data_IF_433539734587
#
_entry.id   IF_433539734587
#
_cell.length_a   1.000
_cell.length_b   1.000
_cell.length_c   1.000
_cell.angle_alpha   90.00
_cell.angle_beta   90.00
_cell.angle_gamma   90.00
#
_symmetry.space_group_name_H-M   'P 1'
#
loop_
_entity.id
_entity.type
_entity.pdbx_description
1 polymer ?
#
# COMPACT_ATOMS: atom_id res chain seq x y z
N UNK A 1 -21.85 10.51 21.06
CA UNK A 1 -21.03 9.55 20.35
C UNK A 1 -21.74 8.02 21.25
N UNK A 2 -22.04 8.19 22.88
CA UNK A 2 -22.62 7.07 23.22
C UNK A 2 -23.95 6.89 22.60
N UNK A 3 -24.93 7.99 22.42
CA UNK A 3 -26.56 7.92 22.00
C UNK A 3 -26.77 7.47 20.40
N UNK A 4 -25.52 7.72 19.73
CA UNK A 4 -25.51 7.47 18.61
C UNK A 4 -25.15 5.93 18.16
N UNK A 5 -24.39 5.26 19.13
CA UNK A 5 -23.96 3.66 19.28
C UNK A 5 -25.42 2.97 19.59
N UNK A 6 -25.91 3.20 20.20
CA UNK A 6 -27.08 2.73 21.01
C UNK A 6 -28.71 2.87 20.17
N UNK A 7 -28.64 3.84 19.18
CA UNK A 7 -29.70 4.17 18.09
C UNK A 7 -28.97 3.38 16.52
N UNK A 8 -27.82 3.32 16.52
CA UNK A 8 -27.38 2.16 15.43
C UNK A 8 -27.56 0.57 15.73
N UNK A 9 -27.31 0.19 17.15
CA UNK A 9 -27.82 -1.17 17.39
C UNK A 9 -29.28 -1.24 17.07
N UNK A 10 -30.08 -0.40 17.70
CA UNK A 10 -31.56 -0.30 17.41
C UNK A 10 -31.89 -0.22 15.96
N UNK A 11 -31.57 0.33 15.16
CA UNK A 11 -31.59 0.58 13.74
C UNK A 11 -31.05 -0.93 13.29
N UNK A 12 -29.88 -1.73 13.09
CA UNK A 12 -29.92 -2.56 12.83
C UNK A 12 -30.96 -3.66 13.14
N UNK A 13 -30.72 -3.75 13.85
CA UNK A 13 -32.41 -4.72 14.90
C UNK A 13 -34.01 -4.09 13.66
N UNK A 14 -34.13 -2.73 13.41
CA UNK A 14 -35.22 -2.95 12.91
C UNK A 14 -35.18 -2.73 11.22
N UNK A 15 -34.03 -3.15 10.64
CA UNK A 15 -33.40 -3.04 9.26
C UNK A 15 -33.30 -4.73 9.29
N UNK A 16 -33.20 -5.64 10.34
CA UNK A 16 -33.35 -7.10 10.58
C UNK A 16 -34.75 -7.72 10.21
N UNK A 17 -35.20 -8.57 9.27
CA UNK A 17 -36.05 -9.59 9.44
C UNK A 17 -35.42 -10.88 10.33
N UNK A 18 -36.53 -10.44 11.95
CA UNK A 18 -36.06 -11.57 12.76
C UNK A 18 -37.61 -12.38 12.98
N UNK A 19 -38.44 -12.33 11.94
CA UNK A 19 -40.00 -12.40 11.93
C UNK A 19 -39.80 -14.28 12.65
N UNK A 20 -39.47 -14.44 11.60
CA UNK A 20 -38.90 -15.97 11.68
C UNK A 20 -37.65 -16.94 12.65
N UNK A 21 -37.10 -15.88 12.91
CA UNK A 21 -36.20 -16.37 14.02
C UNK A 21 -36.90 -17.19 15.05
N UNK A 22 -36.41 -18.58 14.91
CA UNK A 22 -36.54 -19.54 16.49
C UNK A 22 -36.76 -18.93 17.97
N UNK A 23 -35.56 -18.57 18.22
CA UNK A 23 -35.17 -17.60 19.57
C UNK A 23 -36.60 -16.76 19.60
N UNK A 24 -36.39 -15.69 19.28
CA UNK A 24 -37.95 -14.55 19.44
C UNK A 24 -39.03 -15.49 19.48
N UNK A 25 -39.34 -16.48 18.10
CA UNK A 25 -40.65 -17.07 18.01
C UNK A 25 -41.20 -17.50 19.27
N UNK A 26 -40.05 -18.18 20.01
CA UNK A 26 -40.16 -19.49 20.70
C UNK A 26 -40.44 -18.30 22.04
N UNK A 27 -39.79 -17.34 22.15
CA UNK A 27 -40.06 -16.27 23.61
C UNK A 27 -41.19 -15.67 23.13
N UNK A 28 -41.65 -15.15 22.05
CA UNK A 28 -43.08 -14.70 22.04
C UNK A 28 -44.24 -15.66 22.75
N UNK A 29 -44.16 -16.80 21.86
CA UNK A 29 -45.00 -18.24 22.16
C UNK A 29 -45.04 -18.24 23.59
N UNK A 30 -43.76 -18.47 23.90
CA UNK A 30 -43.62 -18.32 25.88
C UNK A 30 -44.52 -17.92 26.62
N UNK A 31 -44.06 -16.58 26.05
CA UNK A 31 -44.33 -15.05 27.17
C UNK A 31 -46.47 -15.37 27.16
N UNK A 32 -46.84 -15.81 25.65
CA UNK A 32 -48.41 -15.33 25.54
C UNK A 32 -49.09 -16.66 26.51
N UNK A 33 -48.20 -18.27 26.58
CA UNK A 33 -48.35 -18.99 27.03
C UNK A 33 -48.25 -18.73 28.64
N UNK A 34 -47.32 -17.97 29.24
CA UNK A 34 -47.12 -17.59 30.73
C UNK A 34 -48.59 -17.32 31.35
N UNK A 35 -48.45 -16.41 30.17
CA UNK A 35 -50.05 -15.43 30.73
C UNK A 35 -51.33 -15.64 30.30
N UNK A 36 -51.45 -16.56 29.75
CA UNK A 36 -52.41 -17.26 29.05
C UNK A 36 -53.52 -16.30 28.67
N UNK A 37 -52.41 -15.55 27.40
CA UNK A 37 -53.02 -14.27 26.60
C UNK A 37 -52.82 -14.59 25.37
N UNK A 38 -53.64 -14.47 24.15
CA UNK A 38 -54.03 -14.27 22.76
C UNK A 38 -53.06 -14.13 22.08
N UNK A 39 -52.37 -13.01 22.70
CA UNK A 39 -51.53 -11.86 21.87
C UNK A 39 -50.15 -11.51 22.52
N UNK A 40 -49.57 -11.79 21.58
CA UNK A 40 -47.72 -11.25 22.31
C UNK A 40 -47.18 -11.01 21.30
N UNK A 41 -46.27 -9.54 21.95
CA UNK A 41 -44.73 -9.55 20.57
C UNK A 41 -43.55 -8.96 21.37
N UNK A 42 -42.81 -8.98 20.70
CA UNK A 42 -41.58 -7.64 20.27
C UNK A 42 -42.08 -7.23 19.62
N UNK A 43 -41.40 -6.11 20.00
CA UNK A 43 -41.06 -4.95 19.26
C UNK A 43 -39.96 -3.82 19.50
N UNK A 44 -39.64 -2.92 18.44
CA UNK A 44 -38.50 -2.07 18.39
C UNK A 44 -39.03 -0.75 18.43
N UNK A 45 -38.19 0.27 18.87
CA UNK A 45 -39.08 1.52 18.83
C UNK A 45 -37.61 2.49 18.02
N UNK A 46 -38.35 2.95 17.28
CA UNK A 46 -37.52 4.30 16.59
C UNK A 46 -38.16 6.00 17.49
N UNK A 47 -38.05 7.00 16.71
CA UNK A 47 -38.38 8.36 17.36
C UNK A 47 -40.22 8.24 17.09
N UNK A 48 -40.34 7.99 16.24
CA UNK A 48 -42.35 7.85 15.55
C UNK A 48 -42.74 6.60 15.59
N UNK A 49 -41.93 5.29 15.18
CA UNK A 49 -42.48 4.16 14.82
C UNK A 49 -42.14 3.40 16.12
N UNK A 50 -43.10 2.53 16.60
CA UNK A 50 -43.59 0.78 16.78
C UNK A 50 -43.00 -0.24 15.58
N UNK A 51 -42.40 -0.98 15.51
CA UNK A 51 -41.84 -2.37 14.77
C UNK A 51 -42.01 -3.59 15.20
N UNK A 52 -43.38 -3.78 14.90
CA UNK A 52 -43.41 -5.19 15.73
C UNK A 52 -42.68 -6.53 15.04
N UNK A 53 -41.63 -6.90 15.43
CA UNK A 53 -40.64 -7.74 14.77
C UNK A 53 -40.66 -9.24 15.21
N UNK A 54 -41.56 -9.49 16.10
CA UNK A 54 -42.04 -10.99 16.17
C UNK A 54 -43.68 -10.83 16.99
N UNK A 55 -44.20 -11.37 16.72
CA UNK A 55 -46.07 -10.91 16.77
C UNK A 55 -46.61 -12.20 16.99
N UNK A 56 -47.99 -12.48 17.62
CA UNK A 56 -48.83 -13.61 18.55
C UNK A 56 -49.88 -12.91 18.11
N UNK A 57 -51.28 -13.61 17.08
CA UNK A 57 -52.64 -12.97 16.89
C UNK A 57 -52.48 -11.76 16.46
N UNK A 58 -51.74 -10.95 15.94
CA UNK A 58 -52.23 -9.98 14.60
C UNK A 58 -51.01 -9.55 13.82
N UNK A 59 -51.53 -8.93 12.77
CA UNK A 59 -50.74 -9.10 11.26
C UNK A 59 -49.93 -7.66 11.24
N UNK A 60 -50.36 -6.47 12.08
CA UNK A 60 -49.70 -5.27 12.29
C UNK A 60 -48.09 -5.46 12.07
N UNK A 61 -47.54 -5.47 11.07
CA UNK A 61 -45.69 -4.54 11.27
C UNK A 61 -45.68 -3.59 11.98
N UNK A 62 -46.33 -2.57 11.79
CA UNK A 62 -45.87 -1.64 12.63
C UNK A 62 -46.97 -0.51 13.16
N UNK A 63 -46.45 0.05 14.02
CA UNK A 63 -48.03 1.85 14.55
C UNK A 63 -46.85 2.89 14.68
N UNK A 64 -47.66 4.30 14.49
CA UNK A 64 -47.26 4.96 14.80
C UNK A 64 -47.14 4.97 16.91
N UNK A 65 -46.36 5.54 17.10
CA UNK A 65 -45.64 5.41 18.92
C UNK A 65 -46.51 6.32 19.48
N UNK A 66 -46.83 7.11 18.96
CA UNK A 66 -47.83 7.98 20.07
C UNK A 66 -49.24 7.19 20.73
N UNK A 67 -49.73 5.77 19.41
CA UNK A 67 -50.85 5.18 19.48
C UNK A 67 -50.30 4.30 20.84
N UNK A 68 -48.96 3.82 21.00
CA UNK A 68 -48.71 2.37 21.58
C UNK A 68 -48.74 2.86 22.44
N UNK A 69 -49.21 1.84 23.85
CA UNK A 69 -49.06 1.40 25.08
C UNK A 69 -47.23 1.85 25.97
N UNK A 70 -46.28 1.52 24.65
CA UNK A 70 -44.88 1.57 24.89
C UNK A 70 -44.05 2.64 25.63
N UNK A 71 -44.89 3.86 24.82
CA UNK A 71 -44.32 5.37 25.71
C UNK A 71 -43.96 5.10 27.11
N UNK A 72 -44.84 4.57 28.14
CA UNK A 72 -44.67 4.41 29.40
C UNK A 72 -44.22 3.06 29.79
N UNK A 73 -43.82 2.28 29.17
CA UNK A 73 -42.77 1.06 29.73
C UNK A 73 -41.33 2.26 29.31
N UNK A 74 -40.96 1.98 28.29
CA UNK A 74 -39.77 2.90 28.34
C UNK A 74 -39.43 4.05 28.97
N UNK A 75 -40.18 4.95 29.64
CA UNK A 75 -40.16 6.00 30.42
C UNK A 75 -39.98 5.82 31.88
N UNK A 76 -40.60 4.07 32.30
CA UNK A 76 -40.18 3.75 33.82
C UNK A 76 -39.46 3.44 33.85
N UNK A 77 -38.41 2.45 32.80
CA UNK A 77 -37.46 1.70 32.69
C UNK A 77 -37.92 0.19 33.53
N UNK A 78 -39.41 0.08 33.66
CA UNK A 78 -39.89 -1.16 34.86
C UNK A 78 -41.14 -1.71 34.18
N UNK A 79 -41.38 -2.92 34.64
CA UNK A 79 -43.07 -3.80 33.98
C UNK A 79 -44.10 -2.75 34.18
N UNK A 80 -44.68 -2.57 33.00
CA UNK A 80 -45.86 -2.21 32.91
C UNK A 80 -47.11 -2.95 32.94
N UNK A 81 -47.89 -2.90 33.90
CA UNK A 81 -49.12 -4.25 33.68
C UNK A 81 -50.72 -3.30 34.29
N UNK A 82 -51.56 -3.90 33.19
CA UNK A 82 -52.71 -2.65 33.21
C UNK A 82 -54.08 -4.11 33.34
N UNK A 83 -54.09 -4.32 34.12
CA UNK A 83 -55.25 -4.97 33.90
C UNK A 83 -56.81 -4.97 33.95
N UNK A 84 -57.16 -3.39 33.47
CA UNK A 84 -58.21 -2.95 32.60
C UNK A 84 -57.64 -1.45 31.94
N UNK A 85 -57.55 -1.77 30.93
CA UNK A 85 -57.57 -0.62 30.05
C UNK A 85 -58.86 0.58 29.66
N UNK A 86 -59.65 -0.13 30.03
CA UNK A 86 -60.62 0.96 29.93
C UNK A 86 -60.77 2.02 31.26
N UNK A 87 -60.13 1.10 32.64
CA UNK A 87 -60.37 1.76 33.88
C UNK A 87 -58.84 2.80 34.02
N UNK A 88 -57.57 2.46 33.43
CA UNK A 88 -56.90 3.30 32.97
C UNK A 88 -56.61 4.71 32.91
N UNK A 89 -56.93 5.72 33.49
CA UNK A 89 -57.15 6.76 33.08
C UNK A 89 -56.45 7.33 31.62
N UNK A 90 -54.93 6.67 31.77
CA UNK A 90 -53.65 6.74 30.14
C UNK A 90 -54.19 6.35 28.73
N UNK A 91 -55.01 5.21 29.24
CA UNK A 91 -55.14 4.31 27.96
C UNK A 91 -57.10 4.26 27.48
N UNK A 92 -57.43 4.76 28.52
CA UNK A 92 -59.21 4.77 28.44
C UNK A 92 -59.34 4.91 26.93
N UNK A 93 -58.73 6.33 26.63
CA UNK A 93 -59.06 6.87 24.95
C UNK A 93 -58.23 6.42 24.24
N UNK A 94 -57.35 5.19 24.65
CA UNK A 94 -56.33 4.68 23.14
C UNK A 94 -57.45 4.23 22.02
N UNK A 95 -57.06 4.50 20.91
CA UNK A 95 -57.51 3.82 19.74
C UNK A 95 -57.64 2.38 19.81
N UNK A 96 -56.21 1.24 20.41
CA UNK A 96 -56.67 0.38 20.60
C UNK A 96 -57.28 -0.17 21.37
N UNK A 97 -57.69 0.32 22.89
CA UNK A 97 -58.89 -0.04 23.47
C UNK A 97 -60.40 0.13 23.40
N UNK A 98 -60.79 1.78 22.37
CA UNK A 98 -62.29 1.81 21.60
C UNK A 98 -61.99 0.79 20.96
N UNK A 99 -61.02 1.11 19.68
CA UNK A 99 -61.36 0.33 18.29
C UNK A 99 -61.18 -1.26 18.34
N UNK A 100 -61.07 -2.21 17.23
CA UNK A 100 -60.78 -3.30 17.21
C UNK A 100 -58.91 -3.23 17.35
N UNK A 101 -58.70 -4.03 17.95
CA UNK A 101 -59.12 -5.17 18.94
C UNK A 101 -59.71 -5.33 20.02
N UNK A 102 -60.16 -3.97 20.59
CA UNK A 102 -60.67 -3.84 21.79
C UNK A 102 -59.96 -4.15 23.10
N UNK A 103 -58.36 -4.39 23.04
CA UNK A 103 -57.65 -4.53 24.22
C UNK A 103 -58.29 -4.29 25.45
N UNK A 104 -58.55 -5.15 26.68
CA UNK A 104 -58.64 -4.63 27.87
C UNK A 104 -57.57 -5.11 28.89
N UNK A 105 -56.52 -5.79 28.96
CA UNK A 105 -55.27 -5.94 29.58
C UNK A 105 -53.65 -5.98 28.10
N UNK A 106 -52.92 -5.14 29.38
CA UNK A 106 -51.81 -5.04 28.84
C UNK A 106 -50.65 -5.43 29.71
N UNK A 107 -49.39 -5.91 29.34
CA UNK A 107 -48.56 -6.15 30.21
C UNK A 107 -47.45 -6.28 29.40
N UNK A 108 -46.19 -5.20 29.35
CA UNK A 108 -45.45 -5.05 28.99
C UNK A 108 -44.21 -4.49 29.72
N UNK A 109 -42.86 -5.09 29.31
CA UNK A 109 -41.45 -5.04 29.72
C UNK A 109 -40.96 -4.36 28.99
N UNK A 110 -39.35 -3.39 29.56
CA UNK A 110 -38.54 -3.32 28.81
C UNK A 110 -37.25 -4.46 28.25
N UNK A 111 -36.65 -4.32 27.13
CA UNK A 111 -35.80 -5.19 26.72
C UNK A 111 -34.53 -4.22 27.26
N UNK A 112 -33.70 -4.16 28.07
CA UNK A 112 -32.95 -3.28 28.54
C UNK A 112 -31.78 -4.11 27.81
N UNK A 113 -30.92 -3.00 27.67
CA UNK A 113 -29.31 -3.69 27.21
C UNK A 113 -28.47 -3.29 28.45
N UNK A 114 -27.10 -3.87 28.14
CA UNK A 114 -25.69 -3.74 29.24
C UNK A 114 -25.75 -2.11 29.83
N UNK A 115 -26.21 -1.15 28.85
CA UNK A 115 -25.96 0.10 29.54
C UNK A 115 -27.34 0.78 30.16
N UNK A 116 -28.19 0.09 30.36
CA UNK A 116 -29.47 0.61 30.84
C UNK A 116 -30.12 1.00 30.02
N UNK A 117 -30.33 0.68 28.47
CA UNK A 117 -30.83 1.43 27.86
C UNK A 117 -31.79 0.62 27.60
N UNK A 118 -33.06 1.45 27.10
CA UNK A 118 -34.38 0.13 26.99
C UNK A 118 -34.07 0.06 24.75
N UNK A 119 -34.38 -1.07 24.22
CA UNK A 119 -33.52 -1.45 22.65
C UNK A 119 -35.30 -1.97 22.48
N UNK A 120 -35.98 -2.12 22.94
CA UNK A 120 -37.19 -2.63 22.78
C UNK A 120 -38.16 -3.07 23.67
N UNK A 121 -39.47 -3.50 23.66
CA UNK A 121 -40.64 -4.39 24.57
C UNK A 121 -40.55 -5.47 24.39
N UNK A 122 -40.92 -6.30 25.29
CA UNK A 122 -41.68 -7.51 25.34
C UNK A 122 -43.27 -7.37 25.68
N UNK A 123 -44.24 -7.61 24.84
CA UNK A 123 -45.31 -7.52 25.74
C UNK A 123 -46.67 -8.51 25.91
N UNK A 124 -47.72 -8.57 26.40
CA UNK A 124 -48.88 -9.67 26.41
C UNK A 124 -49.93 -8.89 26.59
N UNK A 125 -50.92 -9.21 25.46
CA UNK A 125 -52.18 -8.79 25.68
C UNK A 125 -53.34 -8.71 25.61
N UNK A 126 -54.42 -8.62 26.13
CA UNK A 126 -55.97 -9.55 26.29
C UNK A 126 -57.06 -8.29 25.80
N UNK A 127 -57.88 -9.12 25.04
CA UNK A 127 -59.54 -8.55 24.98
C UNK A 127 -60.45 -8.81 25.63
N UNK A 128 -59.44 -9.46 27.12
CA UNK A 128 -60.53 -9.35 28.39
C UNK A 128 -59.51 -9.11 29.68
N UNK A 129 -60.37 -8.29 30.87
CA UNK A 129 -59.53 -8.00 31.54
C UNK A 129 -58.93 -8.70 32.46
N UNK A 130 -57.39 -8.54 33.08
CA UNK A 130 -56.94 -9.62 33.65
C UNK A 130 -55.93 -9.32 34.65
N UNK A 131 -56.12 -10.21 35.74
CA UNK A 131 -54.50 -9.62 37.07
C UNK A 131 -53.55 -10.65 36.62
N UNK A 132 -52.28 -10.20 36.49
CA UNK A 132 -51.01 -10.61 36.41
C UNK A 132 -50.80 -11.23 37.98
N UNK A 133 -50.48 -12.90 38.02
CA UNK A 133 -49.88 -13.26 39.28
C UNK A 133 -48.87 -12.65 39.13
N UNK A 134 -47.81 -13.05 40.62
CA UNK A 134 -46.17 -12.05 40.87
C UNK A 134 -45.22 -13.09 40.03
N UNK A 135 -45.91 -14.32 40.40
CA UNK A 135 -44.92 -15.85 39.38
C UNK A 135 -44.65 -15.21 37.82
N UNK A 136 -46.25 -15.14 37.27
CA UNK A 136 -46.13 -14.46 35.70
C UNK A 136 -44.95 -13.61 35.48
N UNK A 137 -45.25 -12.51 36.53
CA UNK A 137 -44.65 -10.99 36.29
C UNK A 137 -43.09 -11.29 36.34
N UNK A 138 -42.67 -12.38 37.08
CA UNK A 138 -40.94 -12.61 37.13
C UNK A 138 -41.00 -13.35 36.44
N UNK A 139 -41.64 -14.73 36.03
CA UNK A 139 -41.21 -15.24 34.81
C UNK A 139 -40.85 -14.46 33.35
N UNK A 140 -41.64 -13.16 33.43
CA UNK A 140 -42.20 -12.48 31.85
C UNK A 140 -40.76 -11.74 32.07
N UNK A 141 -40.02 -10.70 33.27
CA UNK A 141 -39.27 -10.33 33.28
C UNK A 141 -37.78 -11.12 33.40
N UNK A 142 -37.77 -12.26 33.83
CA UNK A 142 -36.26 -13.03 33.12
C UNK A 142 -36.81 -13.49 31.53
N UNK A 143 -37.85 -13.42 30.70
CA UNK A 143 -37.56 -13.69 29.63
C UNK A 143 -37.53 -12.63 28.91
N UNK A 144 -37.84 -11.31 29.30
CA UNK A 144 -37.45 -9.97 28.69
C UNK A 144 -35.86 -9.97 28.69
N UNK A 145 -35.08 -10.03 30.09
CA UNK A 145 -33.67 -9.99 30.38
C UNK A 145 -33.14 -11.14 29.15
N UNK A 146 -33.44 -12.35 29.33
CA UNK A 146 -32.88 -12.79 28.13
C UNK A 146 -32.94 -13.01 26.67
N UNK A 147 -34.42 -12.29 26.21
CA UNK A 147 -34.46 -11.81 24.66
C UNK A 147 -33.43 -10.75 24.39
N UNK A 148 -33.21 -9.46 25.72
CA UNK A 148 -32.45 -8.55 25.73
C UNK A 148 -30.64 -9.02 25.20
N UNK A 149 -30.62 -10.25 26.13
CA UNK A 149 -29.34 -10.88 26.01
C UNK A 149 -29.01 -11.16 24.76
N UNK A 150 -29.62 -11.95 24.30
CA UNK A 150 -29.78 -12.51 22.74
C UNK A 150 -29.66 -12.03 21.68
N UNK A 151 -30.29 -10.48 22.21
CA UNK A 151 -30.08 -9.38 20.54
C UNK A 151 -28.57 -9.08 20.71
N UNK A 152 -28.40 -8.41 22.14
CA UNK A 152 -26.91 -7.69 22.47
C UNK A 152 -25.81 -8.57 22.04
N UNK A 153 -26.18 -9.94 22.14
CA UNK A 153 -25.14 -10.71 22.00
C UNK A 153 -24.71 -11.32 19.95
N UNK A 154 -26.06 -10.84 19.15
CA UNK A 154 -25.96 -10.87 18.28
C UNK A 154 -25.39 -9.68 17.53
N UNK A 155 -25.75 -8.70 18.24
CA UNK A 155 -24.81 -7.05 17.57
C UNK A 155 -23.57 -7.30 18.14
N UNK A 156 -23.51 -8.11 19.24
CA UNK A 156 -21.74 -7.74 19.33
C UNK A 156 -21.07 -9.13 18.45
N UNK A 157 -21.57 -10.09 17.97
CA UNK A 157 -21.42 -11.12 16.98
C UNK A 157 -20.76 -10.32 15.90
N UNK A 158 -21.91 -9.52 14.89
CA UNK A 158 -21.50 -8.70 14.08
C UNK A 158 -20.81 -7.98 13.94
N UNK A 159 -20.36 -7.41 15.07
CA UNK A 159 -19.56 -6.12 14.98
C UNK A 159 -18.18 -6.90 14.86
N UNK A 160 -17.87 -8.34 15.78
CA UNK A 160 -16.78 -8.80 16.16
C UNK A 160 -16.43 -9.41 14.80
N UNK A 161 -17.41 -10.06 13.72
CA UNK A 161 -17.55 -10.63 12.39
C UNK A 161 -16.73 -9.30 11.29
N UNK A 162 -17.48 -8.00 10.90
CA UNK A 162 -17.17 -7.00 10.47
C UNK A 162 -15.60 -6.79 10.99
N UNK A 163 -14.80 -6.53 11.85
CA UNK A 163 -13.65 -6.22 12.54
C UNK A 163 -12.63 -7.09 12.23
N UNK A 164 -12.82 -8.62 12.47
CA UNK A 164 -12.32 -9.78 11.67
C UNK A 164 -11.84 -9.46 10.61
N UNK A 165 -13.02 -9.26 9.57
CA UNK A 165 -12.63 -8.93 8.19
C UNK A 165 -11.83 -7.98 7.74
N UNK A 166 -12.03 -6.99 7.98
CA UNK A 166 -11.15 -5.57 8.60
C UNK A 166 -9.93 -5.64 8.44
N UNK A 167 -9.47 -6.71 9.29
CA UNK A 167 -8.21 -7.31 9.61
C UNK A 167 -7.62 -8.26 9.21
N UNK A 168 -8.15 -8.95 8.48
CA UNK A 168 -7.77 -9.82 7.68
C UNK A 168 -7.24 -9.34 5.93
N UNK A 169 -8.26 -8.44 5.55
CA UNK A 169 -7.74 -7.26 4.62
C UNK A 169 -6.52 -6.44 4.79
N UNK A 170 -6.66 -5.99 6.06
CA UNK A 170 -5.26 -5.24 6.12
C UNK A 170 -4.21 -6.19 6.14
N UNK A 171 -4.22 -7.16 7.04
CA UNK A 171 -3.20 -8.33 7.04
C UNK A 171 -2.51 -8.73 5.74
N UNK A 172 -3.41 -8.98 4.95
CA UNK A 172 -3.24 -9.92 3.38
C UNK A 172 -2.74 -8.44 2.89
N UNK A 173 -3.01 -7.20 2.82
CA UNK A 173 -2.50 -5.78 1.51
C UNK A 173 -0.89 -5.97 2.47
N UNK A 174 -0.57 -5.98 3.94
CA UNK A 174 0.43 -5.79 4.36
C UNK A 174 1.14 -6.65 3.69
N UNK A 175 1.04 -8.00 4.10
CA UNK A 175 1.74 -9.57 3.20
C UNK A 175 1.71 -9.02 1.78
N UNK A 176 1.06 -8.40 0.61
CA UNK A 176 1.35 -8.54 -0.70
C UNK A 176 2.52 -7.46 -0.54
N UNK A 177 1.81 -6.50 0.19
CA UNK A 177 3.07 -5.20 -0.20
C UNK A 177 4.36 -5.52 0.76
N UNK A 178 4.65 -5.91 1.54
CA UNK A 178 6.13 -6.32 1.58
C UNK A 178 6.51 -7.61 0.90
N UNK A 179 5.84 -8.89 0.61
CA UNK A 179 6.48 -9.80 -0.94
C UNK A 179 6.97 -8.59 -1.93
N UNK A 180 6.35 -7.40 -2.35
CA UNK A 180 6.70 -6.82 -3.57
C UNK A 180 7.86 -6.16 -3.11
N UNK A 181 7.84 -5.55 -1.85
CA UNK A 181 8.89 -4.45 -1.95
C UNK A 181 10.58 -5.36 -1.65
N UNK A 182 10.18 -6.78 -1.15
CA UNK A 182 11.22 -7.62 -1.30
C UNK A 182 11.62 -8.18 -2.23
N UNK A 183 11.34 -8.61 -3.36
CA UNK A 183 11.22 -9.02 -4.54
C UNK A 183 11.81 -8.02 -5.25
N UNK A 184 11.49 -6.89 -5.21
CA UNK A 184 12.35 -5.45 -5.80
C UNK A 184 13.61 -5.43 -5.19
N UNK A 185 14.05 -5.88 -3.80
CA UNK A 185 14.75 -5.37 -2.66
C UNK A 185 16.23 -6.42 -3.65
N UNK A 186 15.47 -7.89 -3.78
CA UNK A 186 16.42 -9.03 -4.04
C UNK A 186 16.39 -9.20 -5.28
N UNK A 187 15.71 -8.39 -6.29
CA UNK A 187 16.04 -8.39 -7.72
C UNK A 187 16.78 -7.72 -8.43
N UNK A 188 17.59 -6.79 -7.52
CA UNK A 188 18.11 -5.77 -7.56
C UNK A 188 19.98 -6.30 -7.85
N UNK A 189 20.08 -6.03 -9.44
CA UNK A 189 21.84 -6.77 -9.64
C UNK A 189 22.86 -5.44 -9.05
N UNK A 190 22.06 -4.17 -8.34
CA UNK A 190 23.14 -3.68 -7.36
C UNK A 190 23.15 -4.28 -6.11
N UNK A 191 24.44 -4.19 -5.74
CA UNK A 191 24.67 -4.47 -3.86
C UNK A 191 23.71 -3.40 -2.99
N UNK A 192 23.28 -3.95 -2.14
CA UNK A 192 21.76 -3.05 -1.50
C UNK A 192 22.32 -3.58 -0.25
N UNK A 193 22.17 -2.47 0.85
CA UNK A 193 22.11 -2.86 2.23
C UNK A 193 21.59 -1.44 3.09
N UNK A 194 20.70 -1.49 3.92
CA UNK A 194 20.33 -1.42 4.95
C UNK A 194 21.09 -1.37 6.10
N UNK A 195 22.05 -0.12 6.82
CA UNK A 195 22.55 0.04 7.77
C UNK A 195 21.71 0.80 9.37
N UNK A 196 21.79 0.72 10.38
CA UNK A 196 21.51 1.02 11.31
C UNK A 196 22.49 2.20 12.07
N UNK A 197 21.35 2.85 12.88
CA UNK A 197 22.72 4.44 13.59
C UNK A 197 24.30 3.57 14.02
N UNK A 198 24.49 2.64 14.75
CA UNK A 198 25.65 2.11 14.68
C UNK A 198 26.50 1.56 13.31
N UNK A 199 25.73 1.09 12.39
CA UNK A 199 27.08 0.47 11.36
C UNK A 199 26.33 -0.88 11.38
N UNK A 200 25.73 -1.80 12.68
CA UNK A 200 25.18 -2.68 11.84
C UNK A 200 24.31 -2.95 10.80
N UNK A 201 24.35 -4.29 10.41
CA UNK A 201 23.52 -4.27 9.03
C UNK A 201 21.92 -4.57 9.66
N UNK A 202 21.33 -4.14 8.88
CA UNK A 202 19.81 -4.22 9.02
C UNK A 202 19.15 -5.05 8.10
N UNK A 203 19.36 -5.33 7.39
CA UNK A 203 19.00 -5.80 6.05
C UNK A 203 19.86 -5.70 4.71
N UNK A 204 20.23 -6.94 4.01
CA UNK A 204 20.78 -6.91 2.82
C UNK A 204 19.98 -7.50 1.51
N UNK A 205 20.27 -7.73 0.31
CA UNK A 205 19.81 -8.20 -0.75
C UNK A 205 20.77 -9.35 -1.16
N UNK A 206 20.24 -9.93 -2.30
CA UNK A 206 20.55 -11.37 -2.58
C UNK A 206 22.05 -10.99 -3.48
N UNK A 207 21.99 -9.99 -4.02
CA UNK A 207 23.30 -8.98 -4.50
C UNK A 207 24.45 -9.14 -3.66
N UNK A 208 24.52 -8.04 -2.46
CA UNK A 208 24.84 -7.74 -1.79
C UNK A 208 25.35 -9.45 -0.68
N UNK A 209 24.53 -10.32 0.07
CA UNK A 209 25.47 -11.51 0.22
C UNK A 209 26.11 -11.95 -1.00
N UNK A 210 25.84 -12.68 -2.04
CA UNK A 210 26.48 -13.60 -2.82
C UNK A 210 28.33 -12.98 -3.24
N UNK A 211 27.94 -11.58 -3.04
CA UNK A 211 29.46 -10.43 -3.10
C UNK A 211 30.45 -10.68 -2.09
N UNK A 212 29.63 -10.72 -0.63
CA UNK A 212 30.46 -10.69 0.78
C UNK A 212 30.74 -12.25 0.57
N UNK A 213 29.74 -13.43 0.18
CA UNK A 213 30.43 -14.40 0.22
C UNK A 213 31.42 -14.98 -0.40
N UNK A 214 31.48 -14.81 -1.40
CA UNK A 214 32.56 -14.96 -2.65
C UNK A 214 33.89 -13.99 -2.40
N UNK A 215 33.87 -12.57 -1.85
CA UNK A 215 34.73 -12.24 -1.44
C UNK A 215 35.45 -12.76 -0.24
N UNK A 216 34.82 -12.48 0.62
CA UNK A 216 35.32 -12.46 2.03
C UNK A 216 34.93 -14.27 2.53
N UNK A 217 34.78 -15.17 1.69
CA UNK A 217 34.14 -16.45 2.20
C UNK A 217 33.52 -16.64 3.56
N UNK A 218 32.82 -15.76 3.81
CA UNK A 218 31.96 -15.72 4.86
C UNK A 218 30.26 -15.44 4.47
N UNK A 219 29.52 -15.81 5.42
CA UNK A 219 28.22 -15.31 5.12
C UNK A 219 27.62 -14.35 5.83
N UNK A 220 27.22 -13.12 5.50
CA UNK A 220 27.28 -11.96 6.18
C UNK A 220 25.47 -12.16 7.24
N UNK A 221 25.40 -11.45 8.05
CA UNK A 221 24.17 -11.81 9.08
C UNK A 221 23.57 -10.16 9.44
N UNK A 222 22.61 -10.27 9.95
CA UNK A 222 21.93 -9.21 10.16
C UNK A 222 22.44 -9.15 11.73
N UNK A 223 22.86 -7.85 11.99
CA UNK A 223 23.39 -7.08 13.07
C UNK A 223 25.50 -7.24 13.25
N UNK A 224 25.55 -7.86 11.81
CA UNK A 224 27.40 -7.68 11.48
C UNK A 224 27.26 -6.36 11.42
N UNK A 225 28.58 -5.90 11.83
CA UNK A 225 28.81 -4.51 11.56
C UNK A 225 29.67 -4.51 10.31
N UNK A 226 29.22 -3.67 8.98
CA UNK A 226 29.48 -3.56 7.84
C UNK A 226 30.98 -3.00 7.46
N UNK A 227 31.62 -1.94 8.31
CA UNK A 227 33.02 -1.80 8.44
C UNK A 227 33.51 -3.18 8.35
N UNK A 228 33.32 -4.74 8.76
CA UNK A 228 34.58 -6.01 8.66
C UNK A 228 34.39 -6.06 7.30
N UNK A 229 33.87 -5.87 6.52
CA UNK A 229 33.78 -6.06 4.88
C UNK A 229 34.22 -5.23 3.94
N UNK A 230 34.54 -3.62 4.51
CA UNK A 230 35.27 -2.91 3.89
C UNK A 230 36.74 -2.53 3.83
N UNK A 231 37.09 -2.52 2.34
CA UNK A 231 38.69 -3.16 2.40
C UNK A 231 39.29 -1.61 2.81
N UNK A 232 40.44 -2.02 3.40
CA UNK A 232 40.83 -0.83 4.61
C UNK A 232 41.29 0.53 4.08
N UNK A 233 41.58 0.35 2.41
CA UNK A 233 41.65 2.13 2.15
C UNK A 233 40.63 2.94 2.16
N UNK A 234 39.44 2.24 1.76
CA UNK A 234 38.14 2.97 2.03
C UNK A 234 37.43 2.94 3.12
N UNK A 235 37.81 2.32 4.35
CA UNK A 235 37.23 2.58 5.51
C UNK A 235 37.31 3.65 6.04
N UNK A 236 37.95 4.69 6.21
CA UNK A 236 37.70 6.19 6.23
C UNK A 236 36.88 6.71 5.69
N UNK A 237 37.05 6.79 4.15
CA UNK A 237 35.89 7.58 3.04
C UNK A 237 34.60 7.30 3.55
N UNK A 238 34.33 5.54 3.61
CA UNK A 238 33.29 5.15 4.47
C UNK A 238 32.47 5.38 5.76
N UNK A 239 33.11 6.15 6.74
CA UNK A 239 32.99 6.37 7.95
C UNK A 239 32.53 7.80 8.06
N UNK A 240 33.33 8.71 6.87
CA UNK A 240 32.86 9.83 6.71
C UNK A 240 31.45 9.90 5.87
N UNK A 241 31.28 9.37 5.09
CA UNK A 241 29.98 9.36 4.26
C UNK A 241 29.20 9.13 5.07
N UNK A 242 29.49 7.62 5.60
CA UNK A 242 27.88 7.12 6.77
C UNK A 242 27.69 8.29 7.66
N UNK A 243 28.47 8.93 8.37
CA UNK A 243 28.29 10.34 9.46
C UNK A 243 27.13 11.07 8.83
N UNK A 244 27.68 11.59 7.24
CA UNK A 244 27.31 12.33 6.76
C UNK A 244 25.65 12.05 6.44
N UNK A 245 25.26 10.92 5.89
CA UNK A 245 24.41 10.19 5.73
C UNK A 245 23.05 10.19 7.52
N UNK A 246 24.11 9.99 8.06
CA UNK A 246 23.41 10.09 9.58
C UNK A 246 22.72 11.41 10.21
N UNK A 247 23.57 12.39 9.42
CA UNK A 247 23.26 14.09 9.69
C UNK A 247 22.23 15.05 8.36
N UNK A 248 21.58 13.52 7.31
CA UNK A 248 20.54 13.87 6.62
C UNK A 248 21.22 14.33 5.43
N UNK A 249 22.68 14.04 5.04
CA UNK A 249 23.54 14.75 3.21
C UNK A 249 23.80 13.03 2.96
N UNK A 250 23.10 13.34 1.43
CA UNK A 250 23.21 12.42 0.20
C UNK A 250 25.12 12.51 0.14
N UNK A 251 25.49 11.46 -0.30
CA UNK A 251 26.62 11.64 -0.68
C UNK A 251 27.00 10.54 -1.87
N UNK A 252 28.01 10.64 -3.02
CA UNK A 252 28.05 9.27 -3.56
C UNK A 252 29.32 9.82 -3.77
N UNK A 253 30.15 8.48 -4.11
CA UNK A 253 31.50 8.42 -3.90
C UNK A 253 32.03 6.75 -5.17
N UNK A 254 32.74 7.38 -6.26
CA UNK A 254 33.77 6.30 -6.78
C UNK A 254 34.57 6.18 -6.96
N UNK A 255 35.31 4.74 -7.02
CA UNK A 255 35.97 4.46 -7.26
C UNK A 255 36.80 2.97 -7.77
N UNK A 256 37.78 2.32 -7.62
CA UNK A 256 38.03 1.12 -7.98
C UNK A 256 38.76 0.14 -6.95
N UNK A 257 38.36 -0.93 -6.85
CA UNK A 257 38.80 -2.30 -5.95
C UNK A 257 39.69 -3.44 -6.30
N UNK A 258 40.97 -3.66 -6.13
CA UNK A 258 40.90 -4.66 -6.64
C UNK A 258 41.25 -6.06 -5.65
N UNK A 259 40.02 -7.22 -6.20
CA UNK A 259 39.42 -8.24 -5.44
C UNK A 259 40.19 -9.42 -6.22
N UNK A 260 41.80 -9.06 -6.70
CA UNK A 260 42.64 -10.32 -6.96
C UNK A 260 42.16 -11.09 -7.70
N UNK A 261 41.84 -12.55 -7.94
CA UNK A 261 41.45 -13.33 -8.43
C UNK A 261 39.75 -12.89 -9.51
N UNK A 262 39.14 -11.78 -8.64
CA UNK A 262 38.37 -11.41 -9.12
C UNK A 262 38.66 -10.24 -10.24
N UNK A 263 39.62 -9.72 -10.26
CA UNK A 263 40.07 -8.51 -10.84
C UNK A 263 39.55 -6.98 -9.82
N UNK A 264 39.97 -6.31 -10.59
CA UNK A 264 39.82 -4.42 -10.62
C UNK A 264 38.41 -4.16 -11.06
N UNK A 265 37.32 -3.85 -10.23
CA UNK A 265 36.16 -3.64 -10.08
C UNK A 265 35.99 -2.47 -9.94
N UNK A 266 35.23 -1.38 -10.50
CA UNK A 266 35.15 0.03 -10.96
C UNK A 266 33.40 0.00 -10.07
N UNK A 267 33.30 0.61 -9.34
CA UNK A 267 32.22 0.86 -8.25
C UNK A 267 31.39 2.14 -7.42
N UNK A 268 30.19 2.42 -8.36
CA UNK A 268 29.41 3.81 -7.53
C UNK A 268 28.64 3.20 -6.27
N UNK A 269 29.09 4.03 -5.33
CA UNK A 269 28.73 4.15 -4.15
C UNK A 269 27.67 5.13 -3.63
N UNK A 270 26.55 5.09 -3.64
CA UNK A 270 25.63 5.93 -2.80
C UNK A 270 25.43 5.84 -1.41
N UNK A 271 25.33 6.93 -0.37
CA UNK A 271 24.79 6.96 1.10
C UNK A 271 23.93 8.00 1.17
N UNK A 272 22.68 7.10 1.39
CA UNK A 272 21.57 7.73 1.88
C UNK A 272 21.03 7.90 2.91
N UNK A 273 20.62 8.63 3.56
CA UNK A 273 19.82 8.77 5.02
C UNK A 273 18.37 7.80 4.50
N UNK A 274 18.43 6.62 5.88
CA UNK A 274 17.31 6.30 5.79
C UNK A 274 16.30 6.86 6.83
N UNK A 275 15.28 6.67 6.48
CA UNK A 275 14.53 7.80 7.41
C UNK A 275 12.94 6.61 7.66
N UNK A 276 12.35 6.88 8.95
CA UNK A 276 10.86 6.58 9.57
C UNK A 276 10.10 7.08 8.68
N UNK A 277 8.81 6.80 8.90
CA UNK A 277 7.45 8.13 8.59
C UNK A 277 7.11 9.55 9.53
N UNK A 278 7.97 9.38 10.19
CA UNK A 278 8.42 10.72 10.86
C UNK A 278 8.97 11.66 10.69
N UNK A 279 10.01 10.96 9.98
CA UNK A 279 11.07 11.80 9.15
C UNK A 279 12.47 11.88 9.61
N UNK A 280 12.70 10.80 11.16
CA UNK A 280 13.71 10.69 12.14
C UNK A 280 14.57 9.87 11.11
N UNK A 281 15.67 10.08 11.48
CA UNK A 281 17.09 9.20 10.16
C UNK A 281 17.21 7.85 10.98
N UNK A 282 16.99 6.89 10.70
CA UNK A 282 17.37 5.75 11.80
C UNK A 282 18.10 4.90 11.03
N UNK A 283 18.80 5.37 10.18
CA UNK A 283 20.02 4.63 9.53
C UNK A 283 20.66 5.43 8.44
N UNK A 284 21.35 4.52 7.16
CA UNK A 284 21.73 4.51 6.05
C UNK A 284 21.45 3.75 5.03
N UNK A 285 20.93 3.76 3.74
CA UNK A 285 20.59 3.23 2.59
C UNK A 285 22.22 2.75 2.18
N UNK A 286 22.58 1.81 1.72
CA UNK A 286 23.97 2.21 1.11
C UNK A 286 23.49 1.00 0.14
N UNK A 287 24.16 1.79 -1.45
CA UNK A 287 23.82 0.83 -3.11
C UNK A 287 25.03 1.19 -3.11
N UNK A 288 25.72 0.17 -3.77
CA UNK A 288 26.88 0.19 -4.91
C UNK A 288 26.58 -0.62 -6.07
N UNK A 289 27.06 0.03 -7.13
CA UNK A 289 26.72 -0.10 -8.15
C UNK A 289 27.94 -0.31 -8.86
N UNK A 290 28.08 -1.54 -9.51
CA UNK A 290 29.29 -1.85 -10.34
C UNK A 290 29.21 -1.29 -11.64
N UNK A 291 30.32 -0.35 -12.28
CA UNK A 291 30.60 0.28 -13.23
C UNK A 291 31.63 0.11 -14.16
N UNK A 292 32.10 -0.97 -13.95
CA UNK A 292 33.33 -1.68 -14.84
C UNK A 292 33.03 -1.58 -16.06
N UNK A 293 31.86 -2.42 -16.87
CA UNK A 293 31.62 -2.43 -18.08
C UNK A 293 31.36 -0.68 -18.63
N UNK A 294 30.83 -0.16 -17.93
CA UNK A 294 31.11 1.35 -18.30
C UNK A 294 32.47 1.97 -18.47
N UNK A 295 33.44 2.06 -17.38
CA UNK A 295 34.48 2.32 -17.57
C UNK A 295 35.50 1.71 -18.51
N UNK A 296 34.89 0.41 -18.90
CA UNK A 296 35.60 -0.06 -20.05
C UNK A 296 35.41 0.22 -21.52
N UNK A 297 34.12 0.65 -21.12
CA UNK A 297 33.82 1.41 -23.01
C UNK A 297 34.31 2.89 -22.83
N UNK A 298 34.05 3.53 -21.82
CA UNK A 298 34.74 4.86 -22.10
C UNK A 298 35.72 5.09 -22.03
N UNK A 299 36.59 4.35 -21.71
CA UNK A 299 38.39 3.59 -21.88
C UNK A 299 38.28 3.61 -23.27
N UNK A 300 37.38 2.64 -24.16
CA UNK A 300 38.01 2.24 -25.40
C UNK A 300 37.35 3.37 -26.38
N UNK A 301 36.37 3.75 -25.91
CA UNK A 301 36.13 4.96 -26.50
C UNK A 301 37.17 6.18 -26.98
N UNK A 302 37.78 6.56 -25.80
CA UNK A 302 39.11 7.45 -25.52
C UNK A 302 39.90 7.24 -26.43
N UNK A 303 40.28 6.06 -26.68
CA UNK A 303 41.85 5.30 -26.66
C UNK A 303 41.20 5.63 -28.26
N UNK A 304 39.87 5.16 -29.31
CA UNK A 304 39.57 5.47 -30.33
C UNK A 304 39.42 6.63 -30.98
N UNK A 305 39.38 7.93 -30.03
CA UNK A 305 39.12 9.04 -30.46
C UNK A 305 40.58 9.79 -30.68
N UNK A 306 41.63 9.37 -29.72
CA UNK A 306 43.02 9.68 -29.96
C UNK A 306 43.76 9.02 -30.92
N UNK A 307 43.25 7.51 -31.40
CA UNK A 307 43.58 7.03 -32.80
C UNK A 307 43.20 7.96 -33.67
N UNK A 308 41.99 8.14 -34.02
CA UNK A 308 41.52 9.29 -34.90
C UNK A 308 42.15 10.52 -34.90
N UNK A 309 42.34 11.13 -33.96
CA UNK A 309 43.29 12.68 -33.83
C UNK A 309 44.51 12.12 -34.88
N UNK A 310 44.81 10.95 -34.31
CA UNK A 310 46.33 10.56 -34.47
C UNK A 310 46.50 10.95 -36.19
N UNK A 311 45.65 10.01 -36.66
CA UNK A 311 45.79 9.81 -38.11
C UNK A 311 44.98 10.99 -38.63
N UNK A 312 43.92 11.54 -38.13
CA UNK A 312 43.85 12.94 -39.19
C UNK A 312 45.40 14.07 -38.73
N UNK A 313 46.25 14.14 -37.90
CA UNK A 313 47.21 14.76 -37.84
C UNK A 313 48.40 14.08 -39.17
N UNK A 314 48.17 13.13 -39.15
CA UNK A 314 49.48 12.68 -39.97
C UNK A 314 48.62 12.70 -41.19
N UNK A 315 47.46 12.35 -41.47
CA UNK A 315 46.86 13.01 -43.13
C UNK A 315 47.06 14.32 -43.56
N UNK A 316 46.50 15.32 -42.51
CA UNK A 316 47.06 16.64 -42.59
C UNK A 316 48.26 16.74 -42.96
N UNK A 317 49.16 16.41 -42.44
CA UNK A 317 50.77 16.49 -42.85
C UNK A 317 51.26 15.93 -44.21
N UNK A 318 50.43 14.69 -44.21
CA UNK A 318 51.04 14.21 -45.68
C UNK A 318 50.30 14.86 -46.95
N UNK A 319 48.76 15.61 -46.54
CA UNK A 319 48.09 15.91 -47.74
C UNK A 319 48.78 17.93 -47.91
N UNK A 320 49.38 18.30 -46.75
CA UNK A 320 49.84 19.68 -46.72
C UNK A 320 51.50 19.78 -47.85
N UNK A 321 52.18 18.61 -48.07
CA UNK A 321 53.23 18.69 -48.69
C UNK A 321 53.13 18.94 -50.25
N UNK A 322 52.41 17.97 -50.97
CA UNK A 322 52.05 18.13 -52.15
C UNK A 322 50.99 19.17 -52.29
N UNK A 323 49.95 19.81 -51.76
CA UNK A 323 49.59 20.93 -51.91
C UNK A 323 50.59 22.82 -51.60
N UNK A 324 51.57 22.48 -50.37
CA UNK A 324 52.61 23.43 -50.62
C UNK A 324 53.19 23.59 -52.02
N UNK A 325 53.33 22.34 -52.69
CA UNK A 325 53.98 22.13 -54.07
C UNK A 325 52.83 22.80 -55.15
N UNK A 326 51.81 22.30 -54.74
CA UNK A 326 51.01 22.73 -56.27
C UNK A 326 51.03 24.52 -56.23
N UNK A 327 50.55 25.11 -55.37
CA UNK A 327 50.28 26.60 -54.22
C UNK A 327 51.70 27.20 -55.26
N UNK A 328 53.08 26.45 -54.72
CA UNK A 328 54.00 27.00 -54.95
C UNK A 328 54.37 27.36 -56.35
N UNK A 329 54.33 26.59 -57.44
CA UNK A 329 54.85 25.91 -58.57
C UNK A 329 53.16 27.31 -59.61
N UNK A 330 52.04 27.33 -58.80
CA UNK A 330 50.97 28.48 -59.33
C UNK A 330 51.16 29.47 -59.67
N UNK A 331 52.36 30.32 -58.48
CA UNK A 331 52.57 31.16 -57.85
C UNK A 331 53.76 31.28 -59.22
N UNK A 332 54.80 30.81 -59.17
CA UNK A 332 55.78 30.91 -60.07
C UNK A 332 54.97 31.29 -61.80
N UNK A 333 54.39 30.12 -61.92
CA UNK A 333 53.87 29.93 -63.48
C UNK A 333 52.64 31.50 -63.97
N UNK A 334 52.55 32.05 -62.69
CA UNK A 334 51.47 33.48 -62.63
C UNK A 334 52.77 34.45 -62.50
N UNK A 335 53.64 34.62 -61.84
CA UNK A 335 55.06 35.58 -62.16
C UNK A 335 55.25 35.81 -63.43
N UNK A 336 55.44 34.64 -64.18
CA UNK A 336 55.66 34.35 -65.94
C UNK A 336 54.77 34.81 -66.55
N UNK A 337 53.82 35.28 -66.30
CA UNK A 337 52.56 36.11 -67.05
C UNK A 337 51.96 34.74 -67.64
N UNK A 338 51.84 33.55 -66.96
CA UNK A 338 51.10 32.02 -67.46
C UNK A 338 51.94 31.68 -68.81
N UNK A 339 53.24 32.10 -68.90
CA UNK A 339 54.42 31.45 -69.89
C UNK A 339 55.44 30.67 -69.52
N UNK A 340 54.98 30.18 -68.73
CA UNK A 340 56.27 29.22 -67.67
C UNK A 340 57.04 28.29 -68.26
N UNK A 341 57.77 27.58 -68.39
CA UNK A 341 58.42 26.20 -68.80
C UNK A 341 57.58 25.15 -68.61
N UNK A 342 57.51 24.54 -69.28
CA UNK A 342 56.71 23.06 -69.69
C UNK A 342 56.87 22.04 -68.41
N UNK A 343 58.58 22.33 -67.91
CA UNK A 343 58.65 21.62 -66.67
C UNK A 343 57.75 21.56 -65.24
N UNK A 344 57.10 23.13 -65.33
CA UNK A 344 56.17 23.42 -64.17
C UNK A 344 54.96 23.03 -64.41
N UNK A 345 54.89 22.69 -65.55
CA UNK A 345 53.13 21.79 -65.81
C UNK A 345 53.12 20.48 -65.55
N UNK A 346 54.79 19.82 -65.86
CA UNK A 346 54.86 18.49 -65.80
C UNK A 346 54.84 18.33 -63.58
N UNK A 347 55.82 18.79 -62.92
CA UNK A 347 55.65 18.84 -61.86
C UNK A 347 54.22 18.99 -60.80
N UNK A 348 53.98 20.62 -61.60
CA UNK A 348 52.45 20.33 -61.21
C UNK A 348 51.30 19.16 -61.33
N UNK A 349 51.13 19.09 -62.45
CA UNK A 349 50.58 17.59 -62.95
C UNK A 349 50.93 16.28 -61.70
N UNK A 350 52.51 16.18 -61.76
CA UNK A 350 53.14 15.20 -60.51
C UNK A 350 52.35 15.34 -59.52
N UNK A 351 52.29 16.45 -58.61
CA UNK A 351 52.23 16.99 -57.45
C UNK A 351 50.57 16.77 -57.15
N UNK A 352 49.57 16.88 -58.21
CA UNK A 352 48.25 16.77 -58.07
C UNK A 352 47.64 15.31 -58.23
N UNK A 353 48.49 14.26 -59.44
CA UNK A 353 48.77 12.90 -59.29
C UNK A 353 48.86 12.51 -57.43
N UNK A 354 49.94 12.89 -56.96
CA UNK A 354 50.31 12.19 -55.33
C UNK A 354 49.44 12.88 -54.52
N UNK A 355 48.73 13.90 -54.74
CA UNK A 355 47.61 14.23 -53.54
C UNK A 355 46.23 13.15 -54.19
N UNK A 356 45.66 12.77 -55.10
CA UNK A 356 45.16 12.25 -55.70
C UNK A 356 45.15 11.29 -55.22
N UNK A 357 46.26 10.53 -55.21
CA UNK A 357 46.76 9.10 -54.77
C UNK A 357 47.03 8.84 -53.53
N UNK A 358 47.18 9.84 -52.28
CA UNK A 358 47.22 9.98 -50.93
C UNK A 358 45.93 10.04 -50.47
N UNK A 359 44.74 10.64 -51.41
CA UNK A 359 43.21 10.67 -50.45
C UNK A 359 42.81 9.59 -51.17
N UNK A 360 43.07 9.01 -52.23
CA UNK A 360 42.50 7.11 -52.22
C UNK A 360 42.98 6.53 -51.38
N UNK A 361 44.23 6.20 -50.90
CA UNK A 361 44.68 6.01 -49.78
C UNK A 361 44.02 5.60 -48.35
N UNK A 362 43.82 6.85 -48.16
CA UNK A 362 42.61 7.13 -47.20
C UNK A 362 41.39 6.70 -47.37
N UNK A 363 40.82 7.32 -48.50
CA UNK A 363 39.22 6.73 -48.22
C UNK A 363 39.52 5.03 -48.35
N UNK A 364 40.49 4.47 -48.94
CA UNK A 364 40.67 2.82 -48.58
C UNK A 364 40.50 2.20 -47.72
N UNK A 365 41.13 3.00 -46.91
CA UNK A 365 41.52 2.63 -45.27
C UNK A 365 40.83 2.83 -44.44
N UNK A 366 39.73 3.89 -44.79
CA UNK A 366 38.50 3.93 -43.87
C UNK A 366 37.54 2.88 -44.49
N UNK A 367 37.64 2.32 -45.67
CA UNK A 367 36.39 1.64 -46.31
C UNK A 367 36.60 -0.11 -45.63
N UNK A 368 38.18 -0.07 -45.26
CA UNK A 368 38.59 -1.40 -45.01
C UNK A 368 38.45 -1.59 -43.70
N UNK A 369 38.44 -0.50 -42.95
CA UNK A 369 38.12 -0.25 -41.07
C UNK A 369 36.75 -0.56 -40.95
N UNK A 370 35.84 0.26 -41.81
CA UNK A 370 34.25 -0.06 -41.79
C UNK A 370 33.70 -1.48 -42.02
N UNK A 371 34.36 -2.18 -43.06
CA UNK A 371 34.21 -3.87 -43.31
C UNK A 371 34.53 -4.39 -42.11
N UNK A 372 35.54 -4.53 -41.51
CA UNK A 372 36.12 -5.00 -40.48
C UNK A 372 35.50 -4.92 -39.14
N UNK A 373 35.07 -3.57 -38.97
CA UNK A 373 34.10 -3.33 -37.51
C UNK A 373 32.67 -3.77 -38.10
N UNK A 374 32.00 -3.80 -39.42
CA UNK A 374 30.94 -4.86 -39.24
C UNK A 374 31.08 -6.00 -39.31
N UNK A 375 32.31 -6.97 -39.23
CA UNK A 375 32.49 -8.53 -39.64
C UNK A 375 32.67 -8.52 -37.71
N UNK A 376 33.11 -7.41 -37.05
CA UNK A 376 33.33 -7.94 -35.81
C UNK A 376 31.48 -7.57 -34.72
N UNK A 377 30.90 -7.39 -35.50
CA UNK A 377 29.17 -6.69 -34.93
C UNK A 377 28.48 -7.82 -35.09
N UNK A 378 28.99 -8.88 -36.43
CA UNK A 378 27.85 -10.12 -36.62
C UNK A 378 28.04 -11.12 -36.09
N UNK A 379 29.66 -11.49 -35.24
CA UNK A 379 29.91 -13.03 -34.56
C UNK A 379 29.63 -12.26 -33.46
#
# INVERSE_FOLDING_TARGET
>A
MVKDLHLQAVARFIEQDISDDRDFTSAVELASSICDTPYAFISLLDEKTQYFKVRKGFESDSMPRENGFCNYVVRQDDALVVPDTLKDPRFANNPMVLGDPCFRFYAGLPLINDRDQPIGILAVLDTKPKELANEQLAMLTILAEHIANIMQLRVSMELLEEERKRAEEQSRFIEVASIRLRSFFESSANFQMLLGRNGEIIDFNKTAFNFIKNVHKTDVKTGDLLVSFIAPDFVTIFLDRYKLALDGIKSVEQGSTDYGAHGIIWWEAYFEPASDRQGNIIGMSYVIRNITEQKEKEQKILEQNESLLHIAHIQAHEFRAPLTTIMGLLALIKEEDYQAPYEYYTLLNQAVNNLDDKIRDVVNDIEHSIVINNEIREN
#
